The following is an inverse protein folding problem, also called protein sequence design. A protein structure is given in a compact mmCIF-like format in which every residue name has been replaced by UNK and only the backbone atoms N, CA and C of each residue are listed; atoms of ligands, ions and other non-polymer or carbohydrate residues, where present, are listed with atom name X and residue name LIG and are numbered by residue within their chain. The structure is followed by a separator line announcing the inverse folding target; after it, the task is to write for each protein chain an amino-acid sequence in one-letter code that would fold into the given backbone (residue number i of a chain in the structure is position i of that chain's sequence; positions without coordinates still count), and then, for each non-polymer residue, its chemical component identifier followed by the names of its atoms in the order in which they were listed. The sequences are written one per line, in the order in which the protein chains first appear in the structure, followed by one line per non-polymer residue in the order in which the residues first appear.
data_IF_422086568577
#
_entry.id   IF_422086568577
#
_cell.length_a   1.000
_cell.length_b   1.000
_cell.length_c   1.000
_cell.angle_alpha   90.00
_cell.angle_beta   90.00
_cell.angle_gamma   90.00
#
_symmetry.space_group_name_H-M   'P 1'
#
loop_
_entity.id
_entity.type
_entity.pdbx_description
1 polymer ?
#
# COMPACT_ATOMS: atom_id res chain seq x y z
N UNK A 1 -6.26 6.27 16.50
CA UNK A 1 -6.34 5.16 16.98
C UNK A 1 -6.71 5.38 18.55
N UNK A 2 -8.02 5.18 18.75
CA UNK A 2 -8.45 5.88 20.43
C UNK A 2 -7.40 4.95 21.36
N UNK A 3 -6.87 5.64 22.27
CA UNK A 3 -6.11 4.63 23.19
C UNK A 3 -6.42 4.06 24.03
N UNK A 4 -7.79 3.61 24.12
CA UNK A 4 -8.27 2.89 25.37
C UNK A 4 -8.49 1.63 24.20
N UNK A 5 -8.41 1.15 23.63
CA UNK A 5 -8.54 -0.18 22.79
C UNK A 5 -7.95 -1.26 23.50
N UNK A 6 -8.71 -2.79 24.06
CA UNK A 6 -8.46 -3.82 24.35
C UNK A 6 -7.39 -4.32 23.12
N UNK A 7 -6.51 -5.00 23.41
CA UNK A 7 -5.18 -6.16 22.77
C UNK A 7 -6.16 -6.57 21.51
N UNK A 8 -7.25 -7.35 22.08
CA UNK A 8 -7.45 -8.53 20.99
C UNK A 8 -8.63 -7.24 19.68
N UNK A 9 -8.80 -6.44 20.30
CA UNK A 9 -9.50 -5.11 19.09
C UNK A 9 -8.53 -4.74 18.08
N UNK A 10 -6.98 -4.63 18.77
CA UNK A 10 -6.48 -3.91 18.03
C UNK A 10 -5.75 -5.23 17.15
N UNK A 11 -5.26 -6.42 17.57
CA UNK A 11 -5.48 -7.79 16.96
C UNK A 11 -6.15 -7.77 15.71
N UNK A 12 -7.36 -7.84 15.71
CA UNK A 12 -8.26 -8.07 14.73
C UNK A 12 -8.30 -7.12 13.64
N UNK A 13 -7.98 -5.64 14.01
CA UNK A 13 -7.83 -4.24 13.05
C UNK A 13 -6.93 -4.57 12.54
N UNK A 14 -5.45 -5.20 13.17
CA UNK A 14 -4.31 -5.21 12.68
C UNK A 14 -4.62 -6.23 11.47
N UNK A 15 -5.38 -7.21 11.10
CA UNK A 15 -5.50 -8.59 10.69
C UNK A 15 -5.86 -8.08 9.45
N UNK A 16 -6.67 -7.12 9.06
CA UNK A 16 -7.54 -6.60 8.13
C UNK A 16 -7.26 -5.60 7.37
N UNK A 17 -6.09 -4.99 8.12
CA UNK A 17 -5.17 -3.81 7.67
C UNK A 17 -4.79 -4.22 5.95
N UNK A 18 -5.10 -3.55 4.80
CA UNK A 18 -4.66 -3.85 3.64
C UNK A 18 -4.01 -2.28 3.06
N UNK A 19 -3.31 -2.21 1.96
CA UNK A 19 -3.01 -1.04 1.60
C UNK A 19 -3.94 0.04 1.49
N UNK A 20 -5.28 -0.03 0.70
CA UNK A 20 -6.25 0.41 0.15
C UNK A 20 -7.47 0.80 1.62
N UNK A 21 -7.05 -0.36 2.65
CA UNK A 21 -8.12 0.38 3.73
C UNK A 21 -7.13 1.73 4.59
N UNK A 22 -5.89 1.02 4.64
CA UNK A 22 -4.49 2.18 5.17
C UNK A 22 -4.91 3.30 4.05
N UNK A 23 -4.36 3.31 3.16
CA UNK A 23 -4.69 4.84 1.92
C UNK A 23 -6.08 5.47 2.74
N UNK A 24 -7.26 4.65 2.78
CA UNK A 24 -8.31 5.74 3.17
C UNK A 24 -8.30 6.27 4.44
N UNK A 25 -7.77 5.39 5.22
CA UNK A 25 -7.52 5.69 6.86
C UNK A 25 -6.36 6.97 7.05
N UNK A 26 -5.21 6.69 6.42
CA UNK A 26 -4.42 7.78 6.86
C UNK A 26 -4.98 9.17 6.00
N UNK A 27 -5.65 9.37 5.22
CA UNK A 27 -6.46 10.77 4.86
C UNK A 27 -7.71 10.94 6.01
N UNK A 28 -8.15 10.13 7.04
CA UNK A 28 -8.88 10.79 7.81
C UNK A 28 -8.59 11.45 8.74
N UNK A 29 -9.18 12.70 9.35
CA UNK A 29 -8.01 13.34 10.04
C UNK A 29 -8.64 13.29 11.56
N UNK A 30 -9.72 12.48 11.87
CA UNK A 30 -10.01 12.22 13.21
C UNK A 30 -9.66 10.54 13.75
N UNK A 31 -10.24 10.41 15.03
CA UNK A 31 -9.49 9.63 15.53
C UNK A 31 -10.27 8.34 15.30
N UNK A 32 -9.10 7.17 14.56
CA UNK A 32 -9.98 6.00 14.06
C UNK A 32 -10.42 5.20 15.40
N UNK A 33 -11.62 4.61 15.14
CA UNK A 33 -12.77 3.99 15.83
C UNK A 33 -12.13 2.98 15.55
N UNK A 34 -12.66 1.40 16.45
CA UNK A 34 -12.68 0.13 16.23
C UNK A 34 -13.89 0.09 15.18
N UNK A 35 -15.32 0.46 15.08
CA UNK A 35 -16.17 0.00 14.13
C UNK A 35 -16.11 0.86 13.36
N UNK A 36 -15.55 2.12 13.01
CA UNK A 36 -14.85 2.58 11.57
C UNK A 36 -14.00 1.90 10.80
N UNK A 37 -12.99 1.15 11.23
CA UNK A 37 -12.14 -0.03 10.58
C UNK A 37 -12.54 -1.14 10.17
N UNK A 38 -13.33 -1.79 11.48
CA UNK A 38 -14.02 -3.37 11.18
C UNK A 38 -14.92 -2.74 9.89
N UNK A 39 -15.97 -1.71 9.59
CA UNK A 39 -16.50 -1.28 8.86
C UNK A 39 -15.73 -1.03 7.33
N UNK A 40 -14.77 -0.14 7.29
CA UNK A 40 -14.06 -0.28 6.20
C UNK A 40 -13.16 -0.93 5.96
N UNK A 41 -13.02 -2.14 6.74
CA UNK A 41 -12.73 -3.63 6.39
C UNK A 41 -13.54 -4.74 5.74
N UNK A 42 -14.30 -4.52 6.06
CA UNK A 42 -15.36 -5.50 5.72
C UNK A 42 -16.05 -5.80 3.94
N UNK A 43 -16.21 -4.49 3.90
CA UNK A 43 -16.80 -4.70 2.24
C UNK A 43 -15.09 -5.28 1.16
N UNK A 44 -14.24 -4.35 1.24
CA UNK A 44 -13.10 -5.32 0.72
C UNK A 44 -12.86 -6.39 0.94
N UNK A 45 -13.09 -7.01 2.22
CA UNK A 45 -12.67 -8.14 2.37
C UNK A 45 -13.58 -9.10 2.16
N UNK A 46 -15.20 -9.01 1.96
CA UNK A 46 -15.73 -9.96 1.24
C UNK A 46 -15.63 -9.30 -0.57
N UNK A 47 -15.38 -8.20 -1.03
CA UNK A 47 -15.38 -8.25 -2.50
C UNK A 47 -14.14 -8.80 -3.05
N UNK A 48 -13.10 -8.87 -2.22
CA UNK A 48 -11.75 -9.65 -2.28
C UNK A 48 -12.36 -11.41 -2.43
N UNK A 49 -13.11 -11.64 -1.49
CA UNK A 49 -13.36 -13.17 -1.87
C UNK A 49 -14.24 -13.68 -2.91
N UNK A 50 -15.34 -12.77 -3.28
CA UNK A 50 -16.12 -12.84 -4.27
C UNK A 50 -15.66 -12.71 -5.30
N UNK A 51 -14.78 -11.37 -5.52
CA UNK A 51 -14.12 -11.21 -6.91
C UNK A 51 -13.04 -12.15 -7.39
N UNK A 52 -12.55 -12.63 -6.28
CA UNK A 52 -11.40 -13.63 -6.29
C UNK A 52 -12.20 -15.22 -7.51
N UNK A 53 -13.37 -15.16 -6.50
CA UNK A 53 -14.42 -16.60 -7.09
C UNK A 53 -14.73 -16.13 -8.18
N UNK A 54 -15.38 -15.17 -8.16
CA UNK A 54 -16.12 -14.76 -9.89
C UNK A 54 -14.78 -14.15 -10.62
N UNK A 55 -14.06 -14.25 -10.50
CA UNK A 55 -12.46 -13.92 -11.22
C UNK A 55 -12.12 -14.75 -12.03
N UNK A 56 -11.89 -15.98 -11.25
CA UNK A 56 -11.46 -17.26 -11.42
C UNK A 56 -12.23 -18.09 -12.49
N UNK A 57 -13.58 -18.11 -12.10
CA UNK A 57 -14.55 -18.53 -12.95
C UNK A 57 -14.43 -17.85 -14.40
N UNK A 58 -14.67 -16.58 -14.61
CA UNK A 58 -14.60 -15.50 -15.68
C UNK A 58 -13.21 -15.82 -16.34
N UNK A 59 -12.41 -15.95 -15.64
CA UNK A 59 -10.94 -15.98 -16.37
C UNK A 59 -10.95 -17.16 -17.23
N UNK A 60 -11.27 -18.61 -16.53
CA UNK A 60 -11.40 -19.88 -17.12
C UNK A 60 -12.03 -19.72 -18.23
N UNK A 61 -13.03 -19.08 -18.50
CA UNK A 61 -13.75 -19.06 -19.75
C UNK A 61 -12.94 -18.08 -21.05
N UNK A 62 -11.65 -17.29 -20.53
CA UNK A 62 -10.87 -16.44 -21.54
C UNK A 62 -9.98 -17.19 -22.27
N UNK A 63 -10.06 -16.54 -23.51
CA UNK A 63 -8.77 -16.86 -24.59
C UNK A 63 -7.58 -16.58 -23.41
N UNK A 64 -6.50 -18.04 -23.58
CA UNK A 64 -5.20 -17.74 -22.84
C UNK A 64 -4.44 -16.09 -23.13
N UNK A 65 -4.18 -15.98 -24.57
CA UNK A 65 -3.74 -14.49 -24.06
C UNK A 65 -4.44 -13.58 -22.98
N UNK A 66 -5.69 -13.37 -23.55
CA UNK A 66 -6.11 -12.22 -21.76
C UNK A 66 -5.57 -12.50 -20.69
N UNK A 67 -5.71 -14.01 -20.51
CA UNK A 67 -5.26 -14.29 -19.07
C UNK A 67 -4.26 -14.36 -18.77
N UNK A 68 -2.84 -14.38 -19.84
CA UNK A 68 -1.52 -14.40 -19.21
C UNK A 68 -1.67 -12.52 -19.29
N UNK A 69 -2.52 -12.20 -19.69
CA UNK A 69 -2.52 -10.05 -19.62
C UNK A 69 -2.59 -9.84 -18.25
N UNK A 70 -3.74 -10.51 -17.18
CA UNK A 70 -4.53 -10.06 -16.35
C UNK A 70 -3.62 -9.73 -14.82
N UNK A 71 -2.13 -9.96 -15.05
CA UNK A 71 -1.27 -10.13 -14.01
C UNK A 71 -1.06 -8.22 -14.31
N UNK A 72 -1.19 -7.51 -15.45
CA UNK A 72 -0.82 -5.93 -15.41
C UNK A 72 -2.10 -5.18 -14.04
N UNK A 73 -3.04 -5.64 -13.68
CA UNK A 73 -4.29 -5.18 -13.40
C UNK A 73 -3.68 -5.35 -11.75
N UNK A 74 -3.07 -5.77 -11.44
CA UNK A 74 -2.41 -6.00 -9.84
C UNK A 74 -1.57 -4.58 -9.70
N UNK A 75 -0.39 -4.06 -10.52
CA UNK A 75 0.27 -3.38 -11.26
C UNK A 75 -0.41 -2.10 -11.26
N UNK A 76 -1.66 -1.82 -12.29
CA UNK A 76 -2.40 -0.44 -11.99
C UNK A 76 -3.15 -0.22 -11.23
N UNK A 77 -3.68 -1.17 -9.78
CA UNK A 77 -4.15 -0.68 -8.77
C UNK A 77 -3.25 -0.18 -8.09
N UNK A 78 -2.36 -0.87 -7.78
CA UNK A 78 -0.92 -0.10 -6.72
C UNK A 78 -0.47 1.73 -6.76
N UNK A 79 -0.72 1.49 -8.58
CA UNK A 79 -0.22 2.81 -9.30
C UNK A 79 -1.66 4.07 -8.93
N UNK A 80 -2.65 3.68 -9.26
CA UNK A 80 -3.78 4.04 -8.82
C UNK A 80 -4.19 4.38 -6.72
N UNK A 81 -3.74 3.76 -6.45
CA UNK A 81 -3.37 4.12 -4.61
C UNK A 81 -2.67 5.46 -4.43
N UNK A 82 -1.27 4.89 -4.86
CA UNK A 82 -0.28 6.01 -5.13
C UNK A 82 -0.46 7.16 -5.81
N UNK A 83 -0.74 7.66 -6.88
CA UNK A 83 -0.89 8.60 -7.62
C UNK A 83 -1.50 9.53 -7.17
N UNK A 84 -2.81 9.70 -6.17
CA UNK A 84 -3.68 10.60 -5.39
C UNK A 84 -2.90 11.18 -4.39
N UNK A 85 -2.50 10.43 -3.26
CA UNK A 85 -1.73 11.38 -2.12
C UNK A 85 -0.48 11.79 -2.81
N UNK A 86 0.16 11.06 -3.93
CA UNK A 86 1.75 12.00 -4.31
C UNK A 86 0.92 13.57 -5.05
N UNK A 87 0.13 13.69 -5.87
CA UNK A 87 -0.91 14.68 -6.04
C UNK A 87 -0.84 15.94 -5.32
N UNK A 88 -1.32 15.44 -4.35
CA UNK A 88 -2.04 15.99 -2.99
C UNK A 88 -0.32 16.90 -2.41
N UNK A 89 0.27 16.05 -2.21
CA UNK A 89 1.37 16.18 -1.13
C UNK A 89 2.66 15.90 -1.72
N UNK A 90 3.47 16.77 -1.61
CA UNK A 90 4.99 17.29 -2.38
C UNK A 90 6.21 16.34 -1.79
N UNK A 91 5.76 16.09 -0.41
CA UNK A 91 6.40 14.80 -0.20
C UNK A 91 6.18 13.60 -0.19
N UNK A 92 4.79 13.66 -0.55
CA UNK A 92 4.28 11.78 -1.13
C UNK A 92 4.75 11.81 -2.37
N UNK A 93 4.88 12.52 -3.29
CA UNK A 93 5.67 12.49 -4.09
C UNK A 93 6.85 12.53 -4.27
N UNK A 94 7.79 12.79 -3.70
CA UNK A 94 9.42 13.08 -3.20
C UNK A 94 9.81 11.53 -2.87
N UNK A 95 8.95 11.12 -1.91
CA UNK A 95 9.03 9.75 -0.84
C UNK A 95 8.76 8.45 -2.67
N UNK A 96 7.64 8.67 -3.44
CA UNK A 96 7.29 8.00 -4.41
C UNK A 96 8.67 7.95 -5.50
N UNK A 97 8.86 9.09 -5.60
CA UNK A 97 10.10 9.10 -7.33
C UNK A 97 11.56 8.53 -6.59
N UNK A 98 11.83 9.24 -5.20
CA UNK A 98 12.99 8.40 -4.50
C UNK A 98 12.89 7.12 -4.60
N UNK A 99 11.86 6.19 -4.39
CA UNK A 99 11.66 5.14 -4.34
C UNK A 99 11.96 4.58 -5.45
N UNK A 100 11.30 4.92 -6.52
CA UNK A 100 11.51 4.23 -8.20
C UNK A 100 13.47 4.25 -8.34
N UNK A 101 13.74 5.58 -8.25
CA UNK A 101 15.02 5.82 -8.01
C UNK A 101 15.94 4.78 -7.56
N UNK A 102 15.74 4.33 -6.19
CA UNK A 102 16.48 3.94 -5.55
C UNK A 102 16.64 2.22 -6.04
N UNK A 103 15.35 1.57 -6.40
CA UNK A 103 14.82 0.51 -6.75
C UNK A 103 15.39 0.43 -8.60
N UNK A 104 15.15 1.01 -9.10
CA UNK A 104 16.06 1.15 -10.35
C UNK A 104 17.77 1.03 -10.05
N UNK A 105 18.32 1.70 -9.07
CA UNK A 105 19.85 1.50 -8.54
C UNK A 105 19.71 -0.23 -8.08
N UNK A 106 18.93 -0.67 -7.23
CA UNK A 106 19.25 -1.95 -6.85
C UNK A 106 18.83 -2.97 -8.36
N UNK A 107 17.79 -2.39 -8.96
CA UNK A 107 17.88 -3.49 -10.15
C UNK A 107 18.92 -3.55 -11.34
N UNK A 108 19.38 -2.56 -11.68
CA UNK A 108 20.50 -2.15 -13.00
C UNK A 108 21.85 -1.85 -12.34
N UNK A 109 22.23 -1.24 -11.02
CA UNK A 109 23.44 -1.51 -10.72
C UNK A 109 24.21 -2.90 -10.95
N UNK A 110 25.13 -3.27 -11.11
CA UNK A 110 25.77 -4.47 -10.78
C UNK A 110 26.60 -5.44 -9.44
N UNK A 111 26.97 -4.43 -8.81
CA UNK A 111 27.02 -4.65 -7.36
C UNK A 111 25.98 -5.04 -6.64
N UNK A 112 24.98 -4.90 -6.99
CA UNK A 112 23.53 -5.72 -5.94
C UNK A 112 23.08 -6.44 -6.78
N UNK A 113 23.60 -6.96 -8.04
CA UNK A 113 23.03 -8.80 -8.25
C UNK A 113 22.66 -9.63 -7.19
N UNK A 114 23.60 -10.12 -6.23
CA UNK A 114 23.62 -10.67 -5.26
C UNK A 114 22.63 -10.55 -3.78
N UNK A 115 22.11 -9.50 -3.97
CA UNK A 115 20.83 -8.93 -3.69
C UNK A 115 19.86 -9.60 -3.98
N UNK A 116 18.48 -10.32 -2.46
CA UNK A 116 17.14 -11.39 -2.88
C UNK A 116 16.19 -9.86 -3.38
N UNK A 117 14.82 -9.88 -4.03
CA UNK A 117 14.46 -8.90 -4.55
C UNK A 117 13.24 -8.43 -3.02
N UNK A 118 13.53 -9.25 -2.32
CA UNK A 118 12.60 -9.22 -0.88
C UNK A 118 13.43 -7.79 -0.22
N UNK A 119 14.53 -8.26 -0.30
CA UNK A 119 15.91 -7.20 0.51
C UNK A 119 15.96 -6.02 -0.04
N UNK A 120 15.92 -5.96 -1.53
CA UNK A 120 16.05 -4.56 -1.74
C UNK A 120 14.91 -4.01 -2.14
N UNK A 121 13.45 -4.67 -2.04
CA UNK A 121 12.67 -3.89 -1.60
C UNK A 121 12.41 -2.90 -0.28
N UNK A 122 12.84 -4.02 0.65
CA UNK A 122 12.74 -3.04 1.99
C UNK A 122 13.86 -1.86 2.22
N UNK A 123 15.38 -2.43 1.36
CA UNK A 123 15.96 -1.35 1.36
C UNK A 123 15.40 -0.09 1.00
N UNK A 124 15.07 -0.13 0.07
CA UNK A 124 14.58 0.57 -1.41
C UNK A 124 13.21 2.00 0.23
N UNK A 125 12.44 0.77 0.59
CA UNK A 125 11.25 1.43 1.28
C UNK A 125 12.03 2.29 2.76
N UNK A 126 12.60 1.52 3.36
CA UNK A 126 13.68 2.59 4.55
C UNK A 126 14.43 3.57 4.05
N UNK A 127 14.99 3.39 2.91
CA UNK A 127 15.98 4.79 2.12
C UNK A 127 14.67 6.10 1.91
N UNK A 128 13.85 5.84 1.29
CA UNK A 128 12.74 6.53 0.96
C UNK A 128 12.28 7.38 2.20
N UNK A 129 11.55 6.32 2.70
CA UNK A 129 10.77 6.96 3.93
C UNK A 129 11.54 7.92 4.67
N UNK A 130 12.77 7.18 5.30
CA UNK A 130 13.88 7.82 5.80
C UNK A 130 14.08 9.32 5.14
N UNK A 131 14.53 9.23 3.88
CA UNK A 131 14.71 10.78 3.46
C UNK A 131 13.26 11.52 3.26
N UNK A 132 12.15 11.47 2.69
CA UNK A 132 10.93 11.48 2.95
C UNK A 132 10.87 12.55 4.34
N UNK A 133 10.90 11.57 5.80
CA UNK A 133 10.46 12.08 6.91
C UNK A 133 11.85 12.95 6.86
N UNK A 134 13.26 12.81 6.85
CA UNK A 134 13.95 13.97 7.68
C UNK A 134 13.87 15.36 6.59
N UNK A 135 13.54 15.26 5.03
CA UNK A 135 13.28 16.48 4.66
C UNK A 135 12.04 17.09 3.99
N UNK A 136 10.80 16.41 4.80
CA UNK A 136 9.43 17.70 5.06
C UNK A 136 8.78 16.57 6.62
N UNK A 137 9.80 16.97 7.71
CA UNK A 137 9.45 16.93 9.09
C UNK A 137 7.74 17.64 8.87
N UNK A 138 6.95 16.53 9.38
CA UNK A 138 5.57 16.95 9.88
C UNK A 138 5.70 18.43 11.00
N UNK A 139 5.32 19.27 10.66
CA UNK A 139 4.98 20.39 11.45
C UNK A 139 4.03 19.73 12.88
N UNK A 140 4.35 19.44 14.11
CA UNK A 140 3.49 19.12 14.80
C UNK A 140 2.73 20.38 14.81
N UNK A 141 1.05 19.93 14.55
CA UNK A 141 -0.05 21.07 15.34
C UNK A 141 0.29 20.56 16.42
N UNK A 142 0.51 21.87 17.23
CA UNK A 142 0.45 22.08 18.49
C UNK A 142 -1.11 21.49 19.30
N UNK A 143 -1.09 20.68 19.56
CA UNK A 143 -2.65 20.26 20.66
C UNK A 143 -1.80 20.62 22.30
#
# INVERSE_FOLDING_TARGET
IKQDMSLLKRCIMSFGITDETFAIASLEKGELSFSYMMGLISCPYIGWAFGTTLGAIVCSMLPKALQNSMGIALYAMFIALVIPPAKKSKAALFVAVTAVGVSCIFAWFPLFKGISGGWSIIACTIIAAGLGAALFPREEDEV
#
